data_IF_944793786535
#
_entry.id   IF_944793786535
#
_cell.length_a   1.000
_cell.length_b   1.000
_cell.length_c   1.000
_cell.angle_alpha   90.00
_cell.angle_beta   90.00
_cell.angle_gamma   90.00
#
_symmetry.space_group_name_H-M   'P 1'
#
loop_
_entity.id
_entity.type
_entity.pdbx_description
1 polymer ?
#
# COMPACT_ATOMS: atom_id res chain seq x y z
N UNK A 1 4.19 6.18 13.68
CA UNK A 1 4.68 4.36 13.39
C UNK A 1 5.08 4.51 12.08
N UNK A 2 6.38 3.00 11.96
CA UNK A 2 6.83 3.20 10.83
C UNK A 2 6.30 1.90 10.37
N UNK A 3 6.55 1.99 9.03
CA UNK A 3 6.35 0.96 8.04
C UNK A 3 6.59 -0.76 8.68
N UNK A 4 7.51 -0.60 8.99
CA UNK A 4 7.96 -1.94 9.83
C UNK A 4 7.19 -2.26 10.97
N UNK A 5 6.13 -0.88 12.15
CA UNK A 5 5.67 -1.44 12.70
C UNK A 5 4.17 -1.81 12.67
N UNK A 6 3.83 -1.38 11.22
CA UNK A 6 2.76 -2.19 10.55
C UNK A 6 2.83 -3.68 9.82
N UNK A 7 4.01 -4.49 9.31
CA UNK A 7 4.06 -5.04 8.68
C UNK A 7 4.35 -6.01 9.84
N UNK A 8 4.95 -5.53 11.48
CA UNK A 8 4.61 -6.78 12.32
C UNK A 8 3.69 -6.37 12.99
N UNK A 9 2.81 -5.84 13.00
CA UNK A 9 1.03 -5.95 13.18
C UNK A 9 0.18 -6.95 12.32
N UNK A 10 0.51 -6.95 11.26
CA UNK A 10 0.44 -7.67 9.80
C UNK A 10 0.71 -9.26 10.01
N UNK A 11 1.99 -9.55 11.15
CA UNK A 11 2.36 -10.84 10.91
C UNK A 11 1.78 -11.61 12.44
N UNK A 12 1.08 -10.51 12.98
CA UNK A 12 0.75 -11.00 14.46
C UNK A 12 -0.53 -11.48 13.86
N UNK A 13 -1.07 -11.00 12.51
CA UNK A 13 -2.61 -11.69 12.54
C UNK A 13 -2.78 -12.76 11.44
N UNK A 14 -3.04 -13.90 11.75
CA UNK A 14 -2.87 -15.64 11.51
C UNK A 14 -2.99 -15.36 9.79
N UNK A 15 -4.24 -14.98 9.41
CA UNK A 15 -4.52 -14.41 8.08
C UNK A 15 -3.58 -13.95 7.02
N UNK A 16 -2.55 -13.44 7.45
CA UNK A 16 -1.33 -12.44 6.75
C UNK A 16 -0.03 -13.02 7.28
N UNK A 17 -0.32 -13.81 8.11
CA UNK A 17 1.53 -13.83 8.69
C UNK A 17 1.94 -14.70 7.45
N UNK A 18 1.54 -15.74 6.84
CA UNK A 18 2.23 -16.80 5.44
C UNK A 18 2.19 -15.75 4.28
N UNK A 19 1.48 -14.88 4.26
CA UNK A 19 1.55 -13.79 2.79
C UNK A 19 2.48 -12.82 3.21
N UNK A 20 3.25 -12.21 3.90
CA UNK A 20 4.66 -11.23 3.98
C UNK A 20 5.74 -12.49 4.09
N UNK A 21 6.42 -11.90 3.06
CA UNK A 21 7.80 -12.41 2.81
C UNK A 21 8.85 -11.56 2.86
N UNK A 22 10.26 -12.00 3.58
CA UNK A 22 11.28 -11.40 2.97
C UNK A 22 11.77 -10.92 1.75
N UNK A 23 12.41 -10.70 0.93
CA UNK A 23 12.46 -10.07 -0.46
C UNK A 23 13.64 -11.16 -0.63
N UNK A 24 14.44 -12.28 -0.03
CA UNK A 24 14.63 -13.35 -0.12
C UNK A 24 13.50 -14.41 -0.44
N UNK A 25 13.00 -14.76 0.39
CA UNK A 25 11.76 -15.83 0.31
C UNK A 25 10.78 -15.24 -0.94
N UNK A 26 10.28 -14.25 -1.20
CA UNK A 26 9.76 -13.70 -2.27
C UNK A 26 10.46 -14.49 -3.90
N UNK A 27 11.84 -13.72 -3.84
CA UNK A 27 12.64 -14.32 -4.59
C UNK A 27 12.84 -15.67 -5.03
N UNK A 28 12.99 -16.77 -4.11
CA UNK A 28 12.83 -18.05 -4.20
C UNK A 28 11.63 -19.03 -5.05
N UNK A 29 10.29 -17.84 -4.53
CA UNK A 29 9.04 -18.16 -4.50
C UNK A 29 8.51 -17.92 -6.23
N UNK A 30 9.34 -16.18 -6.74
CA UNK A 30 9.15 -16.16 -8.29
C UNK A 30 9.28 -16.91 -9.21
N UNK A 31 8.50 -17.15 -10.36
CA UNK A 31 8.07 -17.91 -11.29
C UNK A 31 8.20 -16.88 -12.50
N UNK A 32 8.66 -17.55 -13.89
CA UNK A 32 8.35 -16.57 -15.39
C UNK A 32 6.93 -16.18 -15.23
N UNK A 33 5.60 -17.12 -14.44
CA UNK A 33 4.29 -16.67 -14.77
C UNK A 33 3.82 -15.54 -13.30
N UNK A 34 4.86 -15.20 -12.75
CA UNK A 34 4.23 -14.32 -11.62
C UNK A 34 4.53 -13.12 -11.95
N UNK A 35 3.04 -12.45 -11.14
CA UNK A 35 3.33 -10.61 -11.37
C UNK A 35 3.84 -10.29 -10.63
N UNK A 36 4.76 -9.26 -10.54
CA UNK A 36 4.95 -8.02 -9.64
C UNK A 36 4.13 -6.98 -9.84
N UNK A 37 3.74 -6.36 -8.61
CA UNK A 37 2.82 -5.59 -8.50
C UNK A 37 3.37 -4.92 -7.45
N UNK A 38 4.00 -3.20 -7.75
CA UNK A 38 4.85 -2.49 -6.69
C UNK A 38 4.39 -1.22 -6.93
N UNK A 39 3.82 -0.84 -5.80
CA UNK A 39 2.75 0.12 -5.29
C UNK A 39 3.66 1.55 -4.29
N UNK A 40 3.13 2.62 -4.42
CA UNK A 40 3.55 3.49 -3.97
C UNK A 40 4.84 4.01 -4.02
N UNK A 41 5.91 3.62 -5.70
CA UNK A 41 7.03 3.69 -5.83
C UNK A 41 6.55 3.18 -7.36
N UNK A 42 7.51 4.08 -8.38
CA UNK A 42 8.07 4.07 -9.10
C UNK A 42 9.43 4.09 -9.71
N UNK A 43 10.20 4.30 -8.59
CA UNK A 43 11.68 4.48 -8.73
C UNK A 43 12.35 3.32 -7.96
N UNK A 44 13.22 2.75 -9.37
CA UNK A 44 13.61 1.20 -9.23
C UNK A 44 14.96 1.57 -7.98
N UNK A 45 15.55 3.15 -7.58
CA UNK A 45 16.40 2.97 -6.18
C UNK A 45 15.98 3.04 -4.86
N UNK A 46 14.32 2.86 -4.88
CA UNK A 46 13.27 2.43 -3.69
C UNK A 46 12.90 1.29 -3.87
N UNK A 47 12.98 0.46 -4.77
CA UNK A 47 12.54 -1.07 -4.78
C UNK A 47 13.47 -1.57 -3.31
N UNK A 48 12.66 -2.35 -2.27
CA UNK A 48 12.75 -3.36 -1.37
C UNK A 48 14.28 -4.16 -1.96
N UNK A 49 14.01 -4.42 -3.28
CA UNK A 49 14.58 -5.91 -4.01
C UNK A 49 14.76 -5.10 -5.15
N UNK A 50 15.66 -4.83 -6.25
CA UNK A 50 16.08 -5.12 -7.50
C UNK A 50 15.50 -6.57 -8.68
N UNK A 51 16.04 -7.23 -7.72
CA UNK A 51 16.25 -8.94 -7.74
C UNK A 51 14.45 -9.22 -8.24
N UNK A 52 13.66 -9.12 -7.47
CA UNK A 52 12.03 -9.58 -7.72
C UNK A 52 11.70 -8.59 -9.15
N UNK A 53 11.89 -7.41 -9.66
CA UNK A 53 12.00 -6.87 -10.69
C UNK A 53 12.74 -7.81 -11.66
N UNK A 54 13.77 -7.99 -11.36
CA UNK A 54 14.59 -8.45 -12.73
C UNK A 54 14.02 -9.57 -13.19
N UNK A 55 13.79 -10.68 -12.28
CA UNK A 55 12.62 -12.32 -12.12
C UNK A 55 11.63 -12.09 -12.44
N UNK A 56 10.71 -10.76 -12.06
CA UNK A 56 9.10 -11.06 -12.46
C UNK A 56 9.21 -11.27 -14.18
N UNK A 57 8.03 -11.84 -14.64
CA UNK A 57 7.79 -11.89 -15.94
C UNK A 57 6.76 -10.80 -16.28
N UNK A 58 6.18 -10.15 -15.63
CA UNK A 58 5.03 -8.89 -15.93
C UNK A 58 5.52 -7.96 -14.63
N UNK A 59 5.52 -6.56 -14.59
CA UNK A 59 5.39 -5.86 -13.68
C UNK A 59 3.99 -4.74 -13.91
N UNK A 60 3.83 -4.60 -12.26
CA UNK A 60 2.40 -3.35 -12.36
C UNK A 60 3.39 -2.39 -12.12
N UNK A 61 3.30 -1.05 -12.05
CA UNK A 61 3.30 -0.12 -11.19
C UNK A 61 2.16 0.78 -10.96
N UNK A 62 1.86 1.03 -9.59
CA UNK A 62 0.75 1.98 -9.26
C UNK A 62 1.41 2.99 -8.22
N UNK A 63 1.30 4.23 -8.62
CA UNK A 63 2.31 5.60 -7.41
C UNK A 63 1.47 6.47 -7.98
N UNK A 64 1.15 7.31 -6.88
CA UNK A 64 0.69 8.63 -6.82
C UNK A 64 2.22 9.92 -6.96
N UNK A 65 3.05 9.65 -7.08
CA UNK A 65 4.38 10.69 -6.67
C UNK A 65 4.57 11.23 -8.48
N UNK A 66 5.09 12.09 -8.71
CA UNK A 66 5.53 12.64 -9.81
C UNK A 66 6.70 11.92 -10.45
N UNK A 67 6.48 11.72 -11.80
CA UNK A 67 7.61 10.65 -12.67
C UNK A 67 8.75 11.29 -12.50
N UNK A 68 9.92 10.47 -11.77
CA UNK A 68 10.92 10.34 -11.17
C UNK A 68 11.80 9.98 -12.65
N UNK A 69 13.23 10.25 -12.79
CA UNK A 69 14.38 10.21 -13.40
C UNK A 69 14.49 8.52 -14.10
N UNK A 70 15.13 8.30 -12.79
CA UNK A 70 14.77 6.67 -12.61
C UNK A 70 13.64 5.69 -12.56
N UNK A 71 12.88 5.92 -13.27
CA UNK A 71 11.68 5.08 -13.12
C UNK A 71 11.73 4.12 -13.66
N UNK A 72 10.80 2.90 -13.49
CA UNK A 72 11.00 1.52 -13.92
C UNK A 72 10.67 1.72 -15.13
N UNK A 73 11.48 0.94 -15.85
CA UNK A 73 11.37 1.05 -17.18
C UNK A 73 10.57 0.06 -18.16
N UNK A 74 9.62 0.39 -19.18
CA UNK A 74 8.56 -0.67 -19.81
C UNK A 74 7.76 -1.65 -18.90
N UNK A 75 7.16 -1.37 -17.88
CA UNK A 75 6.24 -2.08 -16.91
C UNK A 75 5.04 -2.81 -17.71
N UNK A 76 4.41 -4.05 -17.62
CA UNK A 76 3.51 -4.14 -18.14
C UNK A 76 2.20 -3.52 -18.06
N UNK A 77 2.17 -2.89 -17.20
CA UNK A 77 0.84 -1.47 -16.68
C UNK A 77 1.84 -0.63 -15.86
N UNK A 78 1.57 0.78 -16.01
CA UNK A 78 2.05 1.71 -15.38
C UNK A 78 0.84 3.11 -15.36
N UNK A 79 0.48 2.78 -14.14
CA UNK A 79 -0.37 3.35 -13.19
C UNK A 79 0.15 4.77 -12.73
N UNK A 80 0.43 5.52 -13.23
CA UNK A 80 0.78 7.20 -12.26
C UNK A 80 0.10 7.79 -12.71
N UNK A 81 -0.45 8.52 -11.18
CA UNK A 81 -1.30 9.46 -11.07
C UNK A 81 -1.26 10.64 -9.91
N UNK A 82 -0.61 11.70 -10.67
CA UNK A 82 -0.18 12.44 -9.93
C UNK A 82 -1.06 13.50 -9.21
N UNK A 83 -2.49 13.53 -9.35
CA UNK A 83 -3.25 14.23 -8.98
C UNK A 83 -4.02 13.15 -7.98
N UNK A 84 -3.88 11.99 -7.50
CA UNK A 84 -4.36 11.38 -6.85
C UNK A 84 -3.60 11.29 -5.21
N UNK A 85 -4.58 11.40 -4.38
CA UNK A 85 -3.85 11.42 -2.61
C UNK A 85 -2.80 10.96 -2.21
N UNK A 86 -3.14 9.20 -2.13
CA UNK A 86 -2.66 8.03 -2.33
C UNK A 86 -2.70 7.23 -3.18
N UNK A 87 -1.52 6.59 -2.88
CA UNK A 87 -0.75 5.18 -3.69
C UNK A 87 -2.90 4.11 -3.46
N UNK A 88 -2.94 4.09 -1.74
CA UNK A 88 -3.92 3.95 -1.35
C UNK A 88 -5.32 3.90 -2.05
N UNK A 89 -5.37 5.07 -2.10
CA UNK A 89 -6.88 5.39 -3.43
C UNK A 89 -6.96 4.99 -4.35
N UNK A 90 -5.56 4.68 -5.18
CA UNK A 90 -5.68 4.38 -6.84
C UNK A 90 -5.65 2.61 -6.23
N UNK A 91 -5.47 1.93 -5.33
CA UNK A 91 -5.35 0.94 -5.09
C UNK A 91 -7.25 0.86 -4.72
N UNK A 92 -7.51 1.27 -3.74
CA UNK A 92 -9.14 1.18 -3.31
C UNK A 92 -9.99 1.26 -4.69
N UNK A 93 -9.39 2.25 -6.13
CA UNK A 93 -10.57 2.58 -7.54
C UNK A 93 -10.51 1.14 -7.85
N UNK A 94 -9.23 0.90 -8.43
CA UNK A 94 -8.63 -0.77 -8.91
C UNK A 94 -9.61 -1.76 -8.21
N UNK A 95 -9.77 -1.76 -6.75
CA UNK A 95 -10.32 -2.79 -6.09
C UNK A 95 -11.88 -2.88 -6.83
N UNK A 96 -12.46 -1.80 -6.98
CA UNK A 96 -13.76 -1.65 -7.35
C UNK A 96 -13.95 -2.52 -8.37
N UNK A 97 -13.58 -1.85 -9.19
CA UNK A 97 -13.59 -1.99 -10.57
C UNK A 97 -12.89 -3.59 -10.80
N UNK A 98 -12.03 -3.92 -10.17
CA UNK A 98 -11.31 -5.73 -10.56
C UNK A 98 -12.09 -6.24 -10.74
N UNK A 99 -13.41 -6.80 -9.87
CA UNK A 99 -14.31 -7.93 -10.05
C UNK A 99 -15.30 -8.21 -9.01
N UNK A 100 -16.35 -8.18 -9.23
CA UNK A 100 -17.26 -8.46 -8.41
C UNK A 100 -17.50 -9.60 -7.45
N UNK A 101 -16.68 -10.54 -6.88
CA UNK A 101 -16.04 -11.03 -6.01
C UNK A 101 -15.15 -10.76 -5.17
N UNK A 102 -14.45 -9.25 -5.63
CA UNK A 102 -13.27 -9.27 -4.93
C UNK A 102 -13.74 -8.55 -3.59
N UNK A 103 -13.99 -8.61 -2.53
CA UNK A 103 -14.60 -8.25 -1.32
C UNK A 103 -13.33 -8.00 -0.11
N UNK A 104 -12.43 -6.73 -0.36
CA UNK A 104 -11.82 -6.53 1.04
C UNK A 104 -11.91 -7.04 2.10
N UNK A 105 -11.46 -7.45 2.96
CA UNK A 105 -11.71 -7.80 4.39
C UNK A 105 -12.01 -6.46 4.98
N UNK A 106 -12.80 -6.14 6.37
CA UNK A 106 -12.41 -5.13 7.21
C UNK A 106 -10.86 -4.67 7.53
N UNK A 107 -10.11 -5.50 7.89
CA UNK A 107 -8.81 -5.14 8.22
C UNK A 107 -8.33 -4.66 7.00
N UNK A 108 -8.06 -5.41 5.65
CA UNK A 108 -7.89 -4.44 4.54
C UNK A 108 -8.06 -2.96 4.15
N UNK A 109 -9.53 -3.14 4.32
CA UNK A 109 -10.42 -1.62 4.24
C UNK A 109 -9.93 -1.09 5.34
N UNK A 110 -9.55 -1.17 6.50
CA UNK A 110 -9.05 -0.33 7.55
C UNK A 110 -7.54 0.43 7.37
N UNK A 111 -6.62 -0.60 6.45
CA UNK A 111 -5.21 -0.17 6.06
C UNK A 111 -5.47 0.93 4.98
N UNK A 112 -6.17 0.20 4.06
CA UNK A 112 -5.59 1.16 2.84
C UNK A 112 -6.45 2.88 3.30
N UNK A 113 -7.67 2.87 3.82
CA UNK A 113 -7.85 4.01 5.02
C UNK A 113 -6.71 4.61 5.58
N UNK A 114 -6.61 3.98 6.42
CA UNK A 114 -5.20 4.24 6.91
C UNK A 114 -4.00 5.08 5.89
N UNK A 115 -3.84 4.70 5.25
CA UNK A 115 -3.04 4.96 4.29
C UNK A 115 -3.57 6.38 3.36
N UNK A 116 -4.61 6.40 3.39
CA UNK A 116 -5.42 7.68 2.56
C UNK A 116 -5.56 8.53 4.14
N UNK A 117 -5.53 8.03 4.88
CA UNK A 117 -5.63 9.66 6.00
C UNK A 117 -4.11 9.99 6.45
N UNK A 118 -2.98 8.86 6.01
CA UNK A 118 -1.71 9.31 6.37
C UNK A 118 -1.37 10.13 5.33
N UNK A 119 -1.44 10.24 3.90
CA UNK A 119 -0.92 10.66 3.10
C UNK A 119 -1.81 12.13 2.82
N UNK A 120 -2.72 12.41 2.95
CA UNK A 120 -3.54 13.48 3.15
C UNK A 120 -4.01 14.13 4.67
N UNK A 121 -2.78 13.87 5.46
CA UNK A 121 -2.87 14.40 6.93
C UNK A 121 -3.78 14.60 7.45
N UNK A 122 -4.67 13.47 7.66
CA UNK A 122 -5.97 13.49 8.17
C UNK A 122 -7.54 14.62 6.72
N UNK A 123 -6.94 13.98 5.96
CA UNK A 123 -7.90 14.88 4.49
C UNK A 123 -7.88 16.05 4.81
N UNK A 124 -6.80 16.87 5.37
CA UNK A 124 -6.51 18.28 5.35
C UNK A 124 -5.46 18.52 3.88
N UNK A 125 -4.89 17.89 3.25
CA UNK A 125 -3.87 18.33 2.22
C UNK A 125 -4.12 17.13 1.28
N UNK A 126 -4.18 17.82 -0.30
CA UNK A 126 -4.15 17.15 -1.65
C UNK A 126 -5.71 16.00 -1.73
N UNK A 127 -6.79 16.60 -1.15
CA UNK A 127 -8.47 15.67 -1.67
C UNK A 127 -8.80 16.22 -2.68
N UNK A 128 -9.62 15.35 -3.14
CA UNK A 128 -10.37 15.48 -4.07
C UNK A 128 -11.77 14.58 -3.92
N UNK A 129 -12.73 14.90 -4.75
CA UNK A 129 -13.64 13.93 -5.03
C UNK A 129 -13.44 12.10 -4.69
N UNK A 130 -12.72 11.90 -5.86
CA UNK A 130 -12.03 10.49 -5.65
C UNK A 130 -11.67 10.51 -4.30
N UNK A 131 -11.41 11.13 -3.51
CA UNK A 131 -10.34 10.54 -2.20
C UNK A 131 -11.31 10.31 -1.41
N UNK A 132 -12.40 10.98 -1.02
CA UNK A 132 -14.04 11.02 -0.03
C UNK A 132 -14.43 9.68 -0.69
N UNK A 133 -14.86 9.49 -2.21
CA UNK A 133 -15.37 7.96 -2.63
C UNK A 133 -14.28 7.34 -2.38
N UNK A 134 -13.15 6.83 -2.82
CA UNK A 134 -12.54 5.35 -2.12
C UNK A 134 -12.25 5.32 -0.37
N UNK A 135 -12.76 6.87 0.02
CA UNK A 135 -12.92 6.68 1.85
C UNK A 135 -14.45 6.14 2.01
N UNK A 136 -15.34 6.80 1.53
CA UNK A 136 -16.69 6.19 1.57
C UNK A 136 -16.76 4.87 1.03
N UNK A 137 -16.07 4.21 0.16
CA UNK A 137 -16.20 2.60 -0.18
C UNK A 137 -15.85 2.09 1.14
N UNK A 138 -14.42 2.09 0.84
CA UNK A 138 -13.88 1.30 2.78
C UNK A 138 -14.87 1.43 3.65
N UNK A 139 -15.07 2.60 4.29
CA UNK A 139 -16.36 2.67 5.29
C UNK A 139 -17.46 1.91 5.18
N UNK A 140 -18.26 1.70 3.88
CA UNK A 140 -18.92 0.88 3.53
C UNK A 140 -18.39 -0.42 3.94
N UNK A 141 -17.56 -0.90 3.44
CA UNK A 141 -16.74 -2.23 3.32
C UNK A 141 -15.95 -2.64 5.02
N UNK A 142 -16.52 -1.79 5.62
CA UNK A 142 -16.27 -1.86 7.21
C UNK A 142 -15.16 -1.08 8.12
N UNK A 143 -14.00 -0.50 7.41
CA UNK A 143 -12.99 -0.30 7.64
C UNK A 143 -13.68 1.30 8.58
N UNK A 144 -12.82 1.35 10.02
CA UNK A 144 -13.31 1.99 11.07
C UNK A 144 -12.19 2.67 11.56
N UNK A 145 -12.94 4.13 12.31
CA UNK A 145 -12.21 5.42 12.56
C UNK A 145 -11.42 4.85 13.80
N UNK A 146 -11.69 4.11 14.59
CA UNK A 146 -10.81 3.76 15.66
C UNK A 146 -9.60 2.51 15.59
N UNK A 147 -9.81 1.82 14.67
CA UNK A 147 -9.28 0.90 13.97
C UNK A 147 -7.96 1.72 13.67
N UNK A 148 -8.02 2.22 12.88
CA UNK A 148 -7.67 3.42 11.91
C UNK A 148 -6.51 4.19 13.06
N UNK A 149 -7.12 4.72 14.17
CA UNK A 149 -6.54 5.78 14.81
C UNK A 149 -5.66 4.50 15.82
N UNK A 150 -6.23 3.22 16.20
CA UNK A 150 -5.14 2.69 17.21
C UNK A 150 -3.91 1.93 15.77
N UNK A 151 -3.70 2.33 14.49
CA UNK A 151 -2.60 2.48 13.45
C UNK A 151 -1.90 3.54 13.73
N UNK A 152 -2.08 4.49 14.02
CA UNK A 152 -1.22 5.72 13.96
C UNK A 152 -1.17 6.06 15.76
N UNK A 153 -1.90 5.04 16.82
CA UNK A 153 -1.02 5.58 17.75
C UNK A 153 0.46 4.88 18.41
N UNK A 154 1.64 5.58 18.23
CA UNK A 154 2.70 5.04 18.99
C UNK A 154 2.72 4.64 20.18
N UNK A 155 2.89 3.71 20.23
CA UNK A 155 3.12 3.44 21.96
C UNK A 155 4.16 4.02 22.08
N UNK A 156 3.44 4.28 23.67
CA UNK A 156 4.37 5.04 24.76
C UNK A 156 5.91 4.70 24.62
N UNK A 157 5.99 3.15 24.82
CA UNK A 157 7.69 3.13 24.73
C UNK A 157 8.66 3.52 22.89
N UNK A 158 7.79 3.57 22.33
CA UNK A 158 7.84 3.90 20.88
C UNK A 158 8.49 5.58 20.97
N UNK A 159 7.59 6.44 21.75
CA UNK A 159 7.99 7.62 21.97
C UNK A 159 8.92 8.13 22.67
N UNK A 160 8.84 7.50 23.53
CA UNK A 160 10.18 7.77 24.55
C UNK A 160 11.08 7.26 23.74
N UNK A 161 11.63 6.09 23.24
CA UNK A 161 12.73 5.61 22.48
C UNK A 161 13.55 6.65 21.54
N UNK A 162 12.14 7.16 21.33
CA UNK A 162 12.89 8.65 20.31
C UNK A 162 13.38 9.45 20.52
N UNK A 163 12.92 10.12 22.22
CA UNK A 163 13.40 10.89 22.64
C UNK A 163 14.74 10.99 23.66
N UNK A 164 15.35 10.08 23.59
CA UNK A 164 16.66 9.62 24.03
C UNK A 164 17.82 9.72 22.38
#
# INVERSE_FOLDING_TARGET
MCIRDRIEAMKENKAYRDTIKTPEQAAQMMRSSSLLIIVDTQRKSSLLSAELLEKAGKAVVIDHHRRAVDSIQNPTLNYLEAGSSSACEMVTEVIQYFDDGLKPTTFECGALLAGITMDTKHFSFNTGARTFEAASYLRRNGADNTTVKMMFQDDMQTYRNRAK
#
